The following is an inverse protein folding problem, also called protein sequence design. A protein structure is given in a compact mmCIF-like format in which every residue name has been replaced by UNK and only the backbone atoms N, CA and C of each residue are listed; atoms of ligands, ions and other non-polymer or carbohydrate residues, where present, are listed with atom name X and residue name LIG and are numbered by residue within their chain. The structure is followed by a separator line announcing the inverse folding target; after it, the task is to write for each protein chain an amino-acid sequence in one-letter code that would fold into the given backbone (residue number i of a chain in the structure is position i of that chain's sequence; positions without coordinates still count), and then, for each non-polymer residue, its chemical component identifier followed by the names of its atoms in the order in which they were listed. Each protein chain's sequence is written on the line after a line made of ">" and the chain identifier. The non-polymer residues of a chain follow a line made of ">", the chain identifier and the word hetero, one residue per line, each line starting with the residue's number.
data_IF_524568491925
#
_entry.id   IF_524568491925
#
_cell.length_a   1.000
_cell.length_b   1.000
_cell.length_c   1.000
_cell.angle_alpha   90.00
_cell.angle_beta   90.00
_cell.angle_gamma   90.00
#
_symmetry.space_group_name_H-M   'P 1'
#
loop_
_entity.id
_entity.type
_entity.pdbx_description
1 polymer ?
#
# COMPACT_ATOMS: atom_id res chain seq x y z
N UNK A 1 -5.16 -12.74 22.97
CA UNK A 1 -5.15 -13.99 23.98
C UNK A 1 -3.23 -14.07 23.95
N UNK A 2 -3.04 -14.91 25.37
CA UNK A 2 -1.82 -15.19 25.73
C UNK A 2 -0.43 -14.47 26.15
N UNK A 3 -0.82 -13.37 26.85
CA UNK A 3 0.16 -13.41 28.14
C UNK A 3 1.63 -13.38 27.66
N UNK A 4 2.50 -12.62 27.83
CA UNK A 4 3.29 -12.28 29.57
C UNK A 4 4.95 -13.66 29.38
N UNK A 5 6.06 -13.21 29.57
CA UNK A 5 6.51 -13.37 30.58
C UNK A 5 7.75 -12.41 30.75
N UNK A 6 7.60 -11.28 31.72
CA UNK A 6 9.11 -10.94 32.37
C UNK A 6 9.61 -11.57 33.58
N UNK A 7 10.85 -11.16 33.94
CA UNK A 7 11.35 -11.70 35.33
C UNK A 7 12.63 -12.39 34.85
N UNK A 8 13.77 -11.59 35.86
CA UNK A 8 14.45 -11.13 37.07
C UNK A 8 15.68 -12.33 36.97
N UNK A 9 16.89 -12.68 37.27
CA UNK A 9 17.99 -11.64 37.90
C UNK A 9 18.61 -12.44 38.38
N UNK A 10 20.35 -12.02 38.57
CA UNK A 10 21.41 -12.41 39.65
C UNK A 10 22.60 -11.94 39.29
N UNK A 11 22.77 -10.46 39.61
CA UNK A 11 23.96 -10.34 41.39
C UNK A 11 24.82 -11.59 40.92
N UNK A 12 25.83 -10.92 40.73
CA UNK A 12 27.14 -11.13 41.16
C UNK A 12 27.87 -10.35 42.16
N UNK A 13 28.23 -9.59 43.40
CA UNK A 13 28.66 -8.68 43.74
C UNK A 13 29.76 -9.57 45.09
N UNK A 14 31.20 -8.87 44.67
CA UNK A 14 32.12 -9.09 45.46
C UNK A 14 32.80 -10.29 45.94
N UNK A 15 34.39 -10.19 46.14
CA UNK A 15 35.47 -10.11 46.61
C UNK A 15 35.89 -9.05 47.15
N UNK A 16 36.30 -8.85 48.26
CA UNK A 16 37.45 -7.69 48.67
C UNK A 16 38.52 -8.75 48.79
N UNK A 17 39.58 -8.59 48.84
CA UNK A 17 41.04 -8.18 49.93
C UNK A 17 42.21 -7.71 49.52
N UNK A 18 41.74 -6.35 49.93
CA UNK A 18 43.21 -5.87 51.33
C UNK A 18 44.87 -6.26 50.78
N UNK A 19 45.66 -5.57 50.14
CA UNK A 19 46.73 -5.21 50.52
C UNK A 19 47.04 -4.30 50.59
N UNK A 20 46.83 -2.91 51.83
CA UNK A 20 48.02 -1.94 52.24
C UNK A 20 49.45 -2.12 51.59
N UNK A 21 50.24 -1.79 51.49
CA UNK A 21 51.42 -1.78 51.62
C UNK A 21 52.68 -0.18 50.93
N UNK A 22 52.09 0.87 52.12
CA UNK A 22 52.49 2.15 52.26
C UNK A 22 53.87 1.84 53.01
N UNK A 23 55.09 1.89 51.93
CA UNK A 23 56.10 2.58 52.04
C UNK A 23 56.93 3.51 51.97
N UNK A 24 56.69 4.64 52.60
CA UNK A 24 57.46 5.81 53.37
C UNK A 24 59.45 5.17 53.27
N UNK A 25 59.88 5.75 52.43
CA UNK A 25 61.16 5.92 52.55
C UNK A 25 61.93 7.10 52.47
N UNK A 26 61.68 7.70 53.74
CA UNK A 26 62.14 9.08 54.41
C UNK A 26 63.92 8.62 54.37
N UNK A 27 64.58 9.90 53.61
CA UNK A 27 65.89 10.03 53.52
C UNK A 27 65.76 11.69 53.45
N UNK A 28 65.61 12.29 54.65
CA UNK A 28 65.85 13.11 54.94
C UNK A 28 67.43 13.57 55.35
N UNK A 29 67.80 14.70 54.05
CA UNK A 29 69.53 14.97 54.57
C UNK A 29 69.12 16.45 54.69
N UNK A 30 69.34 17.13 55.46
CA UNK A 30 69.28 18.65 55.67
C UNK A 30 70.68 18.99 55.28
N UNK A 31 70.90 19.05 54.29
CA UNK A 31 72.10 20.55 53.83
C UNK A 31 71.23 21.85 53.79
N UNK A 32 71.34 22.18 55.24
CA UNK A 32 72.21 23.81 55.90
C UNK A 32 72.18 24.76 54.56
N UNK A 33 72.10 25.84 54.38
CA UNK A 33 72.40 26.76 53.83
C UNK A 33 73.95 27.26 54.84
N UNK A 34 74.73 26.74 53.90
CA UNK A 34 75.85 27.20 54.14
C UNK A 34 76.00 28.56 52.97
N UNK A 35 76.18 29.64 53.51
CA UNK A 35 76.95 30.75 52.77
C UNK A 35 78.33 30.19 52.78
N UNK A 36 78.68 29.66 51.91
CA UNK A 36 80.11 28.95 51.60
C UNK A 36 80.27 30.20 50.69
N UNK A 37 81.02 31.10 51.37
CA UNK A 37 82.67 31.25 51.90
C UNK A 37 82.61 31.94 49.67
N UNK A 38 83.11 33.10 49.56
CA UNK A 38 84.00 33.32 48.49
C UNK A 38 85.42 32.58 48.86
N UNK A 39 86.00 31.70 49.13
CA UNK A 39 86.65 30.80 48.13
C UNK A 39 87.28 30.70 46.90
N UNK A 40 87.67 31.50 46.77
CA UNK A 40 89.04 32.11 45.34
C UNK A 40 89.46 30.34 45.33
N UNK A 41 89.06 29.54 45.41
CA UNK A 41 89.87 28.17 44.50
C UNK A 41 90.18 28.95 43.23
N UNK A 42 91.35 29.32 42.90
CA UNK A 42 91.43 29.63 41.13
C UNK A 42 91.99 28.73 40.60
N UNK A 43 90.67 28.42 39.96
CA UNK A 43 90.45 27.33 38.82
C UNK A 43 91.80 27.96 37.91
N UNK A 44 92.83 27.86 37.23
CA UNK A 44 93.72 27.83 36.53
C UNK A 44 93.47 28.03 35.35
N UNK A 45 93.23 26.74 35.07
CA UNK A 45 92.97 26.12 33.90
C UNK A 45 91.55 25.51 33.53
N UNK A 46 91.44 25.68 32.14
CA UNK A 46 90.05 25.25 31.68
C UNK A 46 89.86 24.07 31.71
N UNK A 47 88.18 24.05 32.22
CA UNK A 47 87.86 22.49 32.53
C UNK A 47 87.30 21.33 31.50
N UNK A 48 88.29 22.08 29.89
CA UNK A 48 87.61 21.02 28.92
C UNK A 48 88.94 21.01 28.50
N UNK A 49 89.93 21.80 28.24
CA UNK A 49 91.00 21.25 27.51
C UNK A 49 92.47 21.08 28.54
N UNK A 50 91.92 22.15 29.39
CA UNK A 50 93.05 21.60 30.87
C UNK A 50 94.20 22.98 30.86
N UNK A 51 94.20 23.72 29.44
CA UNK A 51 95.60 24.47 29.58
C UNK A 51 95.08 25.88 30.71
N UNK A 52 96.26 26.43 30.62
CA UNK A 52 96.02 27.28 31.96
C UNK A 52 95.59 28.91 31.53
N UNK A 53 95.16 29.81 31.68
CA UNK A 53 94.46 30.54 31.21
C UNK A 53 95.58 32.00 31.38
N UNK A 54 96.89 31.47 31.21
CA UNK A 54 98.06 32.71 31.01
C UNK A 54 97.69 33.67 29.90
N UNK A 55 97.07 33.94 29.13
CA UNK A 55 97.05 34.32 27.93
C UNK A 55 95.70 34.24 27.45
N UNK A 56 94.22 33.83 27.90
CA UNK A 56 93.19 33.63 27.57
C UNK A 56 91.90 33.98 28.31
N UNK A 57 90.90 34.77 28.04
CA UNK A 57 89.91 34.83 29.33
C UNK A 57 89.54 34.06 29.58
N UNK A 58 88.84 34.10 31.11
CA UNK A 58 88.66 33.44 31.91
C UNK A 58 87.29 34.10 31.67
N UNK A 59 86.25 32.59 31.60
CA UNK A 59 84.69 32.53 31.30
C UNK A 59 84.12 31.37 32.44
N UNK A 60 83.25 31.98 32.89
CA UNK A 60 82.54 30.90 33.84
C UNK A 60 81.39 30.39 33.28
N UNK A 61 80.68 29.47 33.32
CA UNK A 61 79.59 29.28 32.87
C UNK A 61 78.51 28.94 33.68
N UNK A 62 77.25 29.67 33.53
CA UNK A 62 76.45 29.95 34.45
C UNK A 62 75.65 29.14 34.92
N UNK A 63 75.53 27.80 34.39
CA UNK A 63 74.90 26.84 34.95
C UNK A 63 75.24 25.82 35.68
N UNK A 64 76.82 24.99 35.04
CA UNK A 64 77.62 24.51 36.30
C UNK A 64 78.71 24.92 36.92
N UNK A 65 78.58 26.14 36.91
CA UNK A 65 79.77 27.17 37.61
C UNK A 65 80.89 26.75 37.25
N UNK A 66 81.49 26.09 36.46
CA UNK A 66 82.63 25.82 36.05
C UNK A 66 83.43 26.36 35.40
N UNK A 67 84.45 26.72 34.91
CA UNK A 67 85.68 27.63 34.40
C UNK A 67 85.94 27.20 33.27
N UNK A 68 85.55 27.84 32.26
CA UNK A 68 86.30 27.83 30.61
C UNK A 68 87.37 28.86 30.03
N UNK A 69 87.82 28.25 29.08
CA UNK A 69 88.50 29.43 28.19
C UNK A 69 87.59 30.02 27.39
N UNK A 70 87.63 31.07 26.57
CA UNK A 70 86.70 31.81 25.36
C UNK A 70 86.57 30.60 24.65
N UNK A 71 87.40 29.69 24.36
CA UNK A 71 86.80 28.56 23.16
C UNK A 71 85.85 27.94 23.16
N UNK A 72 85.65 27.25 24.53
CA UNK A 72 84.56 26.46 25.26
C UNK A 72 83.57 26.69 25.92
N UNK A 73 83.63 28.49 26.03
CA UNK A 73 82.12 29.09 26.28
C UNK A 73 81.82 30.21 25.93
N UNK A 74 81.71 29.82 24.85
CA UNK A 74 81.21 30.77 23.73
C UNK A 74 79.28 31.15 23.41
N UNK A 75 79.03 30.34 24.01
CA UNK A 75 77.71 30.25 23.75
C UNK A 75 76.67 31.50 24.72
N UNK A 76 75.64 31.51 24.30
CA UNK A 76 75.00 32.96 25.97
C UNK A 76 73.49 32.23 25.47
N UNK A 77 72.78 32.27 26.58
CA UNK A 77 71.46 31.93 26.70
C UNK A 77 70.47 33.15 27.69
N UNK A 78 69.28 32.80 27.58
CA UNK A 78 68.40 33.09 28.53
C UNK A 78 68.44 32.28 29.23
N UNK A 79 68.57 32.66 30.61
CA UNK A 79 68.77 31.60 31.74
C UNK A 79 67.27 32.43 32.64
N UNK A 80 66.10 31.81 32.99
CA UNK A 80 65.17 31.87 33.88
C UNK A 80 64.00 32.78 33.38
N UNK A 81 64.03 33.45 31.82
CA UNK A 81 63.37 34.23 31.83
C UNK A 81 64.21 35.58 31.72
N UNK A 82 65.53 35.74 32.33
CA UNK A 82 65.86 37.36 32.42
C UNK A 82 66.29 37.79 31.24
N UNK A 83 65.95 39.19 31.33
CA UNK A 83 66.50 40.26 30.13
C UNK A 83 67.81 39.86 29.37
N UNK A 84 68.89 39.48 30.42
CA UNK A 84 70.18 39.32 29.77
C UNK A 84 70.99 38.11 29.51
N UNK A 85 71.61 37.91 28.37
CA UNK A 85 72.23 37.05 28.06
C UNK A 85 73.21 35.88 28.99
N UNK A 86 73.16 34.94 29.49
CA UNK A 86 73.91 34.83 30.28
C UNK A 86 74.88 33.77 29.62
N UNK A 87 76.49 33.60 30.16
CA UNK A 87 77.23 32.84 29.18
C UNK A 87 77.56 31.40 29.45
N UNK A 88 77.34 30.48 29.02
CA UNK A 88 77.31 28.83 29.18
C UNK A 88 78.46 27.92 28.50
N UNK A 89 78.61 27.17 28.95
CA UNK A 89 79.97 25.98 28.06
C UNK A 89 78.76 25.12 27.38
N UNK A 90 79.79 24.73 26.27
CA UNK A 90 79.16 24.09 25.02
C UNK A 90 78.20 22.63 25.74
N UNK A 91 78.58 22.21 26.31
CA UNK A 91 78.33 20.97 27.00
C UNK A 91 76.78 21.10 27.29
N UNK A 92 76.72 22.17 28.46
CA UNK A 92 75.27 22.78 29.09
C UNK A 92 74.21 23.33 28.04
N UNK A 93 75.02 23.85 26.97
CA UNK A 93 74.47 24.19 25.70
C UNK A 93 73.55 23.06 25.58
N UNK A 94 74.29 22.14 24.72
CA UNK A 94 73.98 21.37 24.63
C UNK A 94 72.55 20.65 25.25
N UNK A 95 72.89 20.26 26.30
CA UNK A 95 71.84 19.44 27.30
C UNK A 95 70.65 19.96 27.17
N UNK A 96 70.59 21.92 27.62
CA UNK A 96 69.33 22.23 27.42
C UNK A 96 69.16 22.15 25.96
N UNK A 97 69.43 22.66 25.21
CA UNK A 97 68.70 22.08 23.87
C UNK A 97 67.82 20.86 23.54
N UNK A 98 68.50 19.63 24.17
CA UNK A 98 68.25 18.31 24.25
C UNK A 98 66.87 18.38 24.70
N UNK A 99 66.69 18.90 26.34
CA UNK A 99 65.88 19.23 27.11
C UNK A 99 64.36 20.39 25.82
N UNK A 100 64.93 21.10 25.42
CA UNK A 100 63.60 21.93 25.09
C UNK A 100 63.13 21.04 23.57
N UNK A 101 64.17 20.59 23.30
CA UNK A 101 63.34 19.38 22.06
C UNK A 101 62.60 18.00 22.35
N UNK A 102 62.72 17.69 23.30
CA UNK A 102 62.55 16.59 24.22
C UNK A 102 60.70 17.10 24.56
N UNK A 103 61.06 18.05 25.04
CA UNK A 103 59.92 18.96 25.27
C UNK A 103 58.54 19.49 23.88
N UNK A 104 59.40 19.93 23.30
CA UNK A 104 58.41 19.96 22.32
C UNK A 104 57.99 18.93 21.18
N UNK A 105 58.72 17.89 21.38
CA UNK A 105 58.71 16.61 21.02
C UNK A 105 57.19 16.00 21.60
N UNK A 106 57.82 16.08 23.46
CA UNK A 106 56.37 15.21 24.10
C UNK A 106 55.19 16.05 23.89
N UNK A 107 55.11 17.51 23.79
CA UNK A 107 54.13 18.34 23.34
C UNK A 107 52.76 17.79 22.08
N UNK A 108 53.87 17.53 21.16
CA UNK A 108 53.72 17.56 19.93
C UNK A 108 53.04 15.94 19.64
N UNK A 109 53.29 14.85 20.60
CA UNK A 109 53.43 13.86 21.15
C UNK A 109 51.73 13.42 21.53
N UNK A 110 51.20 14.44 22.40
CA UNK A 110 50.37 15.16 23.64
C UNK A 110 49.03 14.95 22.13
N UNK A 111 49.35 16.47 21.13
CA UNK A 111 48.63 16.81 20.29
C UNK A 111 47.91 15.85 19.49
N UNK A 112 49.30 14.88 18.96
CA UNK A 112 48.72 13.94 17.81
C UNK A 112 47.82 12.65 18.44
N UNK A 113 48.32 12.52 19.63
CA UNK A 113 47.19 11.86 20.75
C UNK A 113 45.86 12.00 21.15
N UNK A 114 46.20 13.06 21.26
CA UNK A 114 44.47 13.59 21.03
C UNK A 114 43.53 13.77 20.00
N UNK A 115 44.62 14.12 19.07
CA UNK A 115 44.19 13.94 17.96
C UNK A 115 43.39 12.71 17.26
N UNK A 116 44.59 11.69 17.04
CA UNK A 116 43.78 10.00 17.13
C UNK A 116 42.81 9.52 18.09
N UNK A 117 42.82 10.03 19.30
CA UNK A 117 41.21 9.69 19.79
C UNK A 117 39.91 9.90 19.19
N UNK A 118 40.29 11.32 19.05
CA UNK A 118 38.68 12.27 18.26
C UNK A 118 38.72 11.25 17.43
N UNK A 119 39.30 11.45 16.25
CA UNK A 119 39.53 10.31 15.36
C UNK A 119 38.78 8.94 15.37
N UNK A 120 39.09 8.32 16.41
CA UNK A 120 38.36 7.14 17.04
C UNK A 120 37.16 7.05 16.84
N UNK A 121 37.21 7.88 18.39
CA UNK A 121 35.34 8.35 18.83
C UNK A 121 34.54 8.50 17.43
N UNK A 122 34.96 9.42 16.69
CA UNK A 122 34.40 9.58 15.41
C UNK A 122 33.94 8.55 14.46
N UNK A 123 35.10 7.75 14.29
CA UNK A 123 35.16 6.70 13.55
C UNK A 123 34.13 5.33 13.91
N UNK A 124 34.02 5.53 15.26
CA UNK A 124 33.17 4.31 16.27
C UNK A 124 31.56 4.70 16.28
N UNK A 125 31.42 6.05 16.30
CA UNK A 125 29.95 6.69 15.64
C UNK A 125 30.01 6.38 14.75
N UNK A 126 30.60 6.81 13.59
CA UNK A 126 29.90 6.77 12.16
C UNK A 126 29.73 5.47 11.61
N UNK A 127 30.53 3.99 12.42
CA UNK A 127 30.12 2.76 12.15
C UNK A 127 28.55 2.39 12.50
N UNK A 128 28.41 2.75 14.09
CA UNK A 128 26.97 2.78 14.64
C UNK A 128 26.01 3.17 13.27
N UNK A 129 26.12 4.38 13.68
CA UNK A 129 25.15 4.93 12.46
C UNK A 129 25.00 4.40 11.07
N UNK A 130 26.70 3.78 10.66
CA UNK A 130 26.17 3.27 9.22
C UNK A 130 25.43 1.90 9.51
N UNK A 131 25.64 1.01 10.70
CA UNK A 131 25.05 0.18 10.82
C UNK A 131 23.42 0.28 11.29
N UNK A 132 23.02 1.17 11.87
CA UNK A 132 21.33 1.85 12.33
C UNK A 132 21.13 2.14 10.85
N UNK A 133 21.22 3.36 9.87
CA UNK A 133 21.06 3.10 8.82
C UNK A 133 20.67 2.11 7.50
N UNK A 134 21.86 0.93 7.64
CA UNK A 134 21.50 -0.40 7.03
C UNK A 134 20.45 -1.17 7.19
N UNK A 135 20.24 -0.98 8.77
CA UNK A 135 19.31 -2.06 9.26
C UNK A 135 17.96 -1.84 8.61
N UNK A 136 17.76 0.41 9.13
CA UNK A 136 16.36 0.55 8.67
C UNK A 136 16.26 0.60 6.73
N UNK A 137 17.26 0.46 6.31
CA UNK A 137 17.03 0.60 4.52
C UNK A 137 16.89 -0.69 4.25
N UNK A 138 16.77 -2.05 4.86
CA UNK A 138 17.04 -2.90 4.91
C UNK A 138 15.22 -3.58 5.07
N UNK A 139 14.83 -2.78 6.57
CA UNK A 139 13.13 -3.12 6.80
C UNK A 139 13.03 -1.75 5.82
N UNK A 140 12.99 -1.02 5.22
CA UNK A 140 12.10 -0.25 3.94
C UNK A 140 12.16 -1.03 2.79
N UNK A 141 13.01 -1.88 2.48
CA UNK A 141 12.71 -2.87 1.20
C UNK A 141 12.23 -4.23 1.70
N UNK A 142 12.29 -4.93 2.90
CA UNK A 142 11.07 -5.73 3.21
C UNK A 142 9.52 -4.85 3.13
N UNK A 143 9.53 -3.68 3.97
CA UNK A 143 7.99 -3.14 3.23
C UNK A 143 7.65 -3.36 1.68
N UNK A 144 8.64 -2.26 0.98
CA UNK A 144 8.30 -1.99 -0.05
C UNK A 144 7.80 -3.64 -1.02
N UNK A 145 8.95 -4.78 -1.19
CA UNK A 145 8.61 -5.79 -1.44
C UNK A 145 7.50 -6.38 -1.34
N UNK A 146 6.85 -5.97 -0.03
CA UNK A 146 5.68 -7.00 0.84
C UNK A 146 4.58 -6.01 -0.10
N UNK A 147 4.26 -4.73 0.26
CA UNK A 147 3.65 -4.12 -0.75
C UNK A 147 3.67 -4.32 -2.12
N UNK A 148 4.50 -4.10 -3.12
CA UNK A 148 4.44 -4.90 -4.43
C UNK A 148 3.75 -5.84 -4.52
N UNK A 149 4.01 -6.91 -3.83
CA UNK A 149 3.57 -8.20 -3.64
C UNK A 149 1.91 -8.32 -3.16
N UNK A 150 1.37 -7.50 -2.19
CA UNK A 150 0.07 -7.18 -1.97
C UNK A 150 -0.77 -6.09 -3.47
N UNK A 151 -0.17 -5.31 -3.30
CA UNK A 151 -0.52 -4.38 -5.19
C UNK A 151 -0.77 -5.72 -5.65
N UNK A 152 0.11 -6.42 -6.32
CA UNK A 152 0.02 -7.31 -7.66
C UNK A 152 -0.63 -8.24 -7.12
N UNK A 153 -1.34 -8.91 -5.76
CA UNK A 153 -1.73 -9.83 -5.62
C UNK A 153 -3.45 -9.19 -6.13
N UNK A 154 -3.61 -8.06 -5.61
CA UNK A 154 -5.30 -7.20 -5.92
C UNK A 154 -5.34 -6.97 -6.99
N UNK A 155 -4.33 -6.56 -7.82
CA UNK A 155 -4.53 -6.30 -9.21
C UNK A 155 -4.81 -7.41 -10.10
N UNK A 156 -4.59 -8.67 -9.94
CA UNK A 156 -5.09 -9.92 -10.52
C UNK A 156 -6.46 -10.28 -10.18
N UNK A 157 -6.85 -9.91 -8.45
CA UNK A 157 -7.97 -10.82 -7.99
C UNK A 157 -8.99 -9.67 -8.61
N UNK A 158 -8.61 -7.96 -9.14
CA UNK A 158 -9.46 -7.25 -9.81
C UNK A 158 -9.56 -7.76 -11.18
N UNK A 159 -8.59 -8.23 -11.98
CA UNK A 159 -8.69 -8.56 -12.99
C UNK A 159 -9.67 -9.56 -13.33
N UNK A 160 -9.48 -10.24 -12.82
CA UNK A 160 -10.21 -11.62 -13.23
C UNK A 160 -11.77 -11.35 -12.72
N UNK A 161 -12.25 -9.91 -11.55
CA UNK A 161 -13.52 -9.66 -11.44
C UNK A 161 -13.92 -9.16 -12.69
N UNK A 162 -12.98 -8.66 -12.92
CA UNK A 162 -13.48 -7.79 -14.68
C UNK A 162 -13.99 -8.42 -15.85
N UNK A 163 -13.15 -9.51 -16.04
CA UNK A 163 -13.69 -10.67 -17.07
C UNK A 163 -14.62 -11.20 -16.59
N UNK A 164 -14.53 -11.66 -15.47
CA UNK A 164 -16.40 -12.12 -15.02
C UNK A 164 -17.36 -11.24 -15.27
N UNK A 165 -17.28 -10.04 -15.10
CA UNK A 165 -18.62 -9.21 -15.26
C UNK A 165 -18.70 -8.86 -16.68
N UNK A 166 -17.00 -8.67 -17.56
CA UNK A 166 -17.58 -8.47 -18.93
C UNK A 166 -17.70 -9.61 -19.33
N UNK A 167 -18.01 -10.64 -19.09
CA UNK A 167 -18.43 -11.94 -19.43
C UNK A 167 -20.01 -12.17 -19.00
N UNK A 168 -20.53 -11.60 -17.66
CA UNK A 168 -21.57 -11.48 -17.52
C UNK A 168 -22.37 -10.67 -18.46
N UNK A 169 -21.72 -9.29 -18.54
CA UNK A 169 -22.44 -8.28 -19.51
C UNK A 169 -22.58 -8.68 -21.07
N UNK A 170 -21.89 -9.10 -21.51
CA UNK A 170 -22.08 -10.36 -22.67
C UNK A 170 -23.23 -11.28 -22.67
N UNK A 171 -23.23 -12.04 -21.82
CA UNK A 171 -24.40 -13.04 -21.77
C UNK A 171 -25.87 -12.16 -21.72
N UNK A 172 -25.33 -11.20 -21.05
CA UNK A 172 -27.35 -10.16 -20.99
C UNK A 172 -27.54 -9.60 -21.68
N UNK A 173 -26.36 -8.65 -22.57
CA UNK A 173 -26.77 -8.46 -23.87
C UNK A 173 -27.33 -9.14 -24.64
N UNK A 174 -26.67 -10.32 -25.17
CA UNK A 174 -27.13 -11.56 -26.03
C UNK A 174 -28.53 -11.58 -25.69
N UNK A 175 -28.95 -12.04 -24.61
CA UNK A 175 -30.76 -12.00 -23.35
C UNK A 175 -31.18 -11.21 -23.94
N UNK A 176 -31.14 -10.15 -24.15
CA UNK A 176 -31.71 -8.90 -24.27
C UNK A 176 -32.04 -8.49 -25.52
N UNK A 177 -30.92 -9.05 -26.58
CA UNK A 177 -31.17 -8.94 -27.92
C UNK A 177 -32.14 -10.61 -28.42
N UNK A 178 -32.10 -11.53 -27.55
CA UNK A 178 -32.62 -12.46 -28.36
C UNK A 178 -34.65 -11.68 -27.61
N UNK A 179 -34.91 -11.41 -26.53
CA UNK A 179 -36.34 -10.77 -25.96
C UNK A 179 -37.02 -9.95 -26.60
N UNK A 180 -35.78 -8.95 -27.44
CA UNK A 180 -36.35 -7.78 -28.46
C UNK A 180 -36.99 -8.74 -29.62
N UNK A 181 -35.96 -9.98 -30.58
CA UNK A 181 -36.55 -10.38 -31.48
C UNK A 181 -38.17 -11.06 -31.37
N UNK A 182 -37.66 -11.58 -29.94
CA UNK A 182 -38.67 -12.80 -29.58
C UNK A 182 -40.75 -11.79 -29.19
N UNK A 183 -40.62 -10.90 -28.87
CA UNK A 183 -40.91 -9.42 -28.41
C UNK A 183 -41.58 -9.01 -30.31
N UNK A 184 -40.37 -8.66 -30.93
CA UNK A 184 -41.07 -8.50 -32.67
C UNK A 184 -42.00 -9.36 -32.95
N UNK A 185 -41.57 -10.37 -33.41
CA UNK A 185 -42.43 -11.86 -33.41
C UNK A 185 -43.30 -11.64 -32.87
N UNK A 186 -43.95 -11.75 -31.58
CA UNK A 186 -45.07 -11.65 -30.93
C UNK A 186 -45.60 -10.56 -31.18
N UNK A 187 -45.30 -9.56 -31.61
CA UNK A 187 -46.23 -7.97 -31.66
C UNK A 187 -46.69 -8.47 -33.33
N UNK A 188 -45.71 -9.38 -34.32
CA UNK A 188 -46.27 -9.34 -35.57
C UNK A 188 -47.71 -10.20 -35.91
N UNK A 189 -47.27 -11.62 -34.90
CA UNK A 189 -48.08 -12.62 -34.35
C UNK A 189 -49.48 -11.75 -34.26
N UNK A 190 -49.54 -11.19 -33.15
CA UNK A 190 -50.94 -10.55 -32.25
C UNK A 190 -51.44 -9.17 -33.63
N UNK A 191 -50.51 -8.86 -34.18
CA UNK A 191 -51.34 -7.95 -35.27
C UNK A 191 -52.15 -8.62 -36.53
N UNK A 192 -51.79 -10.41 -36.75
CA UNK A 192 -52.20 -10.89 -37.69
C UNK A 192 -53.36 -11.52 -36.85
N UNK A 193 -53.22 -12.42 -35.95
CA UNK A 193 -54.24 -12.22 -35.19
C UNK A 193 -55.53 -11.60 -35.23
N UNK A 194 -55.29 -10.52 -34.81
CA UNK A 194 -56.18 -8.73 -34.47
C UNK A 194 -56.68 -9.09 -35.76
N UNK A 195 -56.07 -9.28 -37.06
CA UNK A 195 -56.84 -8.67 -38.44
C UNK A 195 -57.66 -9.62 -38.50
N UNK A 196 -57.06 -10.94 -38.56
CA UNK A 196 -57.98 -12.51 -38.44
C UNK A 196 -59.27 -12.60 -37.83
N UNK A 197 -59.20 -11.64 -36.15
CA UNK A 197 -60.55 -12.16 -35.81
C UNK A 197 -61.37 -10.70 -36.37
N UNK A 198 -61.05 -9.73 -36.92
CA UNK A 198 -61.39 -8.78 -37.30
C UNK A 198 -62.24 -9.07 -38.25
N UNK A 199 -61.64 -10.14 -39.59
CA UNK A 199 -62.31 -10.61 -40.41
C UNK A 199 -63.44 -11.67 -40.39
N UNK A 200 -63.36 -12.28 -39.14
CA UNK A 200 -64.47 -13.15 -38.77
C UNK A 200 -65.66 -12.72 -38.23
N UNK A 201 -65.37 -11.35 -37.79
CA UNK A 201 -66.26 -10.68 -36.59
C UNK A 201 -67.01 -10.02 -38.05
N UNK A 202 -66.68 -9.92 -38.91
CA UNK A 202 -67.31 -9.20 -39.90
C UNK A 202 -68.05 -10.28 -41.07
N UNK A 203 -67.30 -11.56 -41.06
CA UNK A 203 -68.73 -12.48 -41.72
C UNK A 203 -69.61 -13.16 -40.86
N UNK A 204 -69.15 -13.03 -39.45
CA UNK A 204 -70.38 -13.27 -38.45
C UNK A 204 -71.48 -12.69 -38.44
N UNK A 205 -71.49 -11.36 -38.39
CA UNK A 205 -72.11 -10.24 -38.80
C UNK A 205 -73.00 -10.00 -40.08
N UNK A 206 -71.99 -10.38 -41.12
CA UNK A 206 -72.78 -10.99 -42.46
C UNK A 206 -74.28 -11.90 -42.57
N UNK A 207 -72.97 -13.15 -41.75
CA UNK A 207 -74.33 -14.66 -41.55
C UNK A 207 -75.18 -14.21 -41.33
N UNK A 208 -75.24 -13.41 -39.60
CA UNK A 208 -76.43 -13.07 -38.59
C UNK A 208 -77.56 -12.04 -40.12
N UNK A 209 -77.03 -11.15 -40.86
CA UNK A 209 -77.91 -10.64 -41.55
C UNK A 209 -78.85 -10.74 -42.43
N UNK A 210 -78.10 -12.29 -42.85
CA UNK A 210 -78.68 -12.85 -43.86
C UNK A 210 -79.56 -14.21 -43.50
N UNK A 211 -78.96 -14.32 -41.98
CA UNK A 211 -80.17 -15.61 -41.37
C UNK A 211 -81.17 -14.64 -40.99
N UNK A 212 -81.18 -13.03 -40.68
CA UNK A 212 -82.68 -12.16 -40.40
C UNK A 212 -82.80 -12.27 -41.31
N UNK A 213 -82.72 -11.83 -43.12
CA UNK A 213 -83.38 -11.93 -43.73
C UNK A 213 -84.42 -13.60 -44.24
N UNK A 214 -83.49 -14.66 -44.14
CA UNK A 214 -84.06 -16.00 -44.33
C UNK A 214 -85.34 -16.07 -43.34
N UNK A 215 -85.21 -15.79 -42.19
CA UNK A 215 -86.45 -15.57 -40.76
C UNK A 215 -87.68 -14.82 -41.59
N UNK A 216 -87.32 -13.80 -41.58
CA UNK A 216 -88.08 -13.08 -42.19
C UNK A 216 -89.02 -13.67 -43.36
N UNK A 217 -88.38 -14.13 -44.40
CA UNK A 217 -88.93 -14.49 -45.66
C UNK A 217 -89.59 -15.76 -45.46
N UNK A 218 -89.16 -16.62 -44.33
CA UNK A 218 -90.16 -17.57 -43.51
C UNK A 218 -91.35 -17.08 -42.73
N UNK A 219 -91.40 -15.77 -42.41
CA UNK A 219 -92.27 -15.63 -41.70
C UNK A 219 -93.38 -15.18 -42.67
N UNK A 220 -93.29 -14.60 -44.08
CA UNK A 220 -93.45 -13.83 -44.95
C UNK A 220 -94.31 -15.44 -46.04
N UNK A 221 -93.43 -16.27 -45.71
CA UNK A 221 -94.44 -17.73 -46.61
C UNK A 221 -95.61 -18.50 -45.73
N UNK A 222 -94.81 -18.49 -44.00
CA UNK A 222 -95.80 -19.43 -43.13
C UNK A 222 -97.34 -18.38 -43.53
N UNK A 223 -97.04 -16.95 -43.48
CA UNK A 223 -98.24 -16.29 -43.82
C UNK A 223 -99.22 -16.29 -44.96
N UNK A 224 -98.12 -16.25 -46.08
CA UNK A 224 -99.28 -17.18 -47.40
C UNK A 224 -99.85 -18.22 -47.38
N UNK A 225 -98.73 -19.28 -46.52
CA UNK A 225 -99.64 -20.76 -46.46
C UNK A 225 -100.59 -20.62 -45.47
N UNK A 226 -100.65 -19.79 -44.71
CA UNK A 226 -101.80 -19.64 -44.21
C UNK A 226 -103.24 -18.88 -45.07
N UNK A 227 -102.72 -18.33 -44.94
CA UNK A 227 -103.35 -17.11 -46.31
C UNK A 227 -104.38 -18.01 -47.45
N UNK A 228 -103.33 -18.86 -47.87
CA UNK A 228 -104.09 -20.13 -48.79
C UNK A 228 -104.63 -21.46 -48.26
N UNK A 229 -104.52 -21.49 -46.96
CA UNK A 229 -105.72 -22.48 -46.63
C UNK A 229 -106.71 -21.86 -45.78
N UNK A 230 -106.94 -20.95 -45.31
CA UNK A 230 -107.92 -19.82 -45.41
C UNK A 230 -108.77 -20.16 -46.60
N UNK A 231 -107.99 -19.38 -47.39
CA UNK A 231 -109.28 -19.70 -48.64
C UNK A 231 -109.38 -20.95 -49.28
N UNK A 232 -108.36 -22.01 -48.88
CA UNK A 232 -109.05 -22.89 -49.67
C UNK A 232 -109.80 -23.47 -48.77
N UNK A 233 -109.97 -23.40 -47.50
CA UNK A 233 -111.38 -23.57 -46.52
C UNK A 233 -112.83 -22.62 -47.01
N UNK A 234 -112.31 -21.49 -47.43
CA UNK A 234 -113.70 -20.59 -47.94
C UNK A 234 -114.00 -21.50 -49.05
N UNK A 235 -113.16 -21.92 -50.27
CA UNK A 235 -113.45 -22.18 -51.60
C UNK A 235 -113.94 -23.43 -51.75
N UNK A 236 -115.55 -23.12 -51.88
CA UNK A 236 -116.21 -24.25 -51.65
C UNK A 236 -116.44 -25.45 -50.85
N UNK A 237 -117.94 -24.91 -50.00
CA UNK A 237 -118.24 -25.71 -49.11
C UNK A 237 -118.26 -27.48 -49.79
N UNK A 238 -118.19 -28.18 -49.24
CA UNK A 238 -118.55 -30.07 -49.95
C UNK A 238 -120.49 -29.58 -50.11
N UNK A 239 -120.97 -29.26 -49.20
CA UNK A 239 -122.46 -28.75 -49.53
C UNK A 239 -122.51 -28.24 -51.09
N UNK A 240 -121.83 -27.46 -51.01
CA UNK A 240 -122.22 -26.08 -52.79
C UNK A 240 -121.27 -27.49 -53.81
N UNK A 241 -120.81 -27.85 -53.60
CA UNK A 241 -120.05 -29.28 -54.48
C UNK A 241 -121.13 -29.85 -54.76
N UNK A 242 -121.71 -30.43 -53.30
CA UNK A 242 -122.87 -32.27 -53.96
C UNK A 242 -123.98 -31.33 -54.30
N UNK A 243 -124.93 -29.86 -54.75
CA UNK A 243 -125.27 -29.36 -55.38
C UNK A 243 -125.24 -29.46 -56.73
N UNK A 244 -123.86 -29.63 -57.58
CA UNK A 244 -123.73 -29.43 -58.63
C UNK A 244 -123.36 -30.53 -59.42
N UNK A 245 -122.58 -31.44 -58.70
CA UNK A 245 -122.43 -32.89 -58.96
C UNK A 245 -123.50 -33.45 -59.71
N UNK A 246 -123.58 -34.39 -60.44
CA UNK A 246 -124.33 -35.36 -61.49
C UNK A 246 -124.42 -36.96 -60.33
N UNK A 247 -125.39 -37.68 -60.78
CA UNK A 247 -125.56 -38.41 -59.43
C UNK A 247 -124.48 -39.69 -59.66
N UNK A 248 -123.48 -39.71 -60.71
CA UNK A 248 -122.59 -41.06 -60.55
C UNK A 248 -121.19 -39.69 -59.86
N UNK A 249 -121.24 -38.51 -59.77
CA UNK A 249 -119.85 -38.33 -59.06
C UNK A 249 -120.42 -37.91 -58.08
N UNK A 250 -121.38 -37.36 -57.60
CA UNK A 250 -121.75 -37.44 -56.24
C UNK A 250 -121.69 -38.98 -55.49
N UNK A 251 -121.35 -40.13 -55.62
CA UNK A 251 -121.35 -40.86 -55.00
C UNK A 251 -119.91 -41.21 -54.82
N UNK A 252 -119.02 -40.76 -55.61
CA UNK A 252 -117.73 -41.29 -55.91
C UNK A 252 -117.04 -40.21 -54.46
N UNK A 253 -117.84 -39.23 -54.55
CA UNK A 253 -117.19 -38.00 -53.34
C UNK A 253 -117.70 -38.81 -52.38
N UNK A 254 -118.79 -38.75 -51.99
CA UNK A 254 -119.13 -39.81 -50.61
C UNK A 254 -118.61 -40.69 -50.45
N UNK A 255 -117.74 -41.46 -51.34
CA UNK A 255 -117.16 -42.73 -51.02
C UNK A 255 -116.09 -42.08 -50.65
N UNK A 256 -115.24 -41.35 -51.02
CA UNK A 256 -113.96 -40.41 -50.51
C UNK A 256 -113.68 -39.87 -49.13
N UNK A 257 -115.28 -39.36 -49.22
CA UNK A 257 -115.17 -38.52 -47.39
C UNK A 257 -115.44 -40.11 -46.40
N UNK A 258 -115.94 -41.10 -47.10
CA UNK A 258 -116.04 -42.16 -45.50
C UNK A 258 -114.82 -42.96 -45.54
N UNK A 259 -114.07 -43.21 -46.76
CA UNK A 259 -112.82 -43.81 -46.57
C UNK A 259 -111.52 -42.14 -45.72
N UNK A 260 -111.79 -41.34 -45.76
CA UNK A 260 -110.77 -40.55 -45.21
C UNK A 260 -111.23 -39.59 -43.84
N UNK A 261 -112.57 -40.71 -43.07
CA UNK A 261 -113.03 -40.32 -42.00
C UNK A 261 -112.75 -41.69 -41.20
N UNK A 262 -112.52 -42.83 -42.15
CA UNK A 262 -111.97 -44.34 -41.51
C UNK A 262 -110.23 -44.01 -41.25
N UNK A 263 -109.75 -42.78 -42.29
CA UNK A 263 -108.23 -42.87 -41.83
C UNK A 263 -107.51 -41.61 -40.76
N UNK A 264 -108.61 -41.14 -40.09
CA UNK A 264 -108.91 -40.28 -39.02
C UNK A 264 -109.32 -40.56 -37.61
N UNK A 265 -109.92 -42.29 -37.37
CA UNK A 265 -109.76 -42.92 -36.31
C UNK A 265 -108.58 -44.00 -36.31
#
# INVERSE_FOLDING_TARGET
>A
MKNSSLLKSSTLRDTDDTQSSSSKLFSGSTHSNTAVSTDDIVHNKCQVCRKNFILRRKVTCQLCLAVFCSDHCTRKRVLNGAKDLSTVCDDCDLEETKKQIAEEIDEEILKITEELKEVRETNERLFREHVNKVSMVNDLDMEITKQEWNMKKQEQDLQAILETEQTRGLKLRNLADILRNTLDDLNISEKTMSEQANAIEFELENTKLIVSEITTQKEELEAQIEKININLNESLSIEHVRKILCQKCLEIVNVNIAKKKDECN
#
